data_IF_379353998687
#
_entry.id   IF_379353998687
#
_cell.length_a   1.000
_cell.length_b   1.000
_cell.length_c   1.000
_cell.angle_alpha   90.00
_cell.angle_beta   90.00
_cell.angle_gamma   90.00
#
_symmetry.space_group_name_H-M   'P 1'
#
loop_
_entity.id
_entity.type
_entity.pdbx_description
1 polymer ?
#
# COMPACT_ATOMS: atom_id res chain seq x y z
N UNK A 1 14.38 8.43 30.29
CA UNK A 1 13.33 8.48 30.79
C UNK A 1 11.74 8.36 29.97
N UNK A 2 11.48 6.79 30.24
CA UNK A 2 10.29 6.34 29.96
C UNK A 2 8.74 6.67 29.64
N UNK A 3 8.73 7.45 28.74
CA UNK A 3 7.65 8.69 28.30
C UNK A 3 6.42 7.19 28.22
N UNK A 4 5.69 7.15 29.29
CA UNK A 4 4.26 6.03 29.08
C UNK A 4 3.38 6.75 28.55
N UNK A 5 3.19 6.50 27.01
CA UNK A 5 1.85 7.49 26.71
C UNK A 5 0.81 6.52 26.92
N UNK A 6 -0.79 7.29 27.82
CA UNK A 6 -1.70 6.59 28.03
C UNK A 6 -2.38 6.73 27.32
N UNK A 7 -2.67 6.54 26.18
CA UNK A 7 -3.17 7.32 24.94
C UNK A 7 -4.37 6.54 24.35
N UNK A 8 -5.14 5.95 25.61
CA UNK A 8 -6.41 5.62 25.65
C UNK A 8 -7.24 6.50 26.16
N UNK A 9 -8.52 7.37 24.95
CA UNK A 9 -9.85 7.79 24.88
C UNK A 9 -9.20 9.59 24.90
N UNK A 10 -8.08 10.17 24.55
CA UNK A 10 -7.54 11.31 24.29
C UNK A 10 -6.44 11.23 22.94
N UNK A 11 -6.64 10.76 22.40
CA UNK A 11 -5.40 10.34 20.95
C UNK A 11 -6.08 9.85 19.87
N UNK A 12 -6.12 10.80 18.38
CA UNK A 12 -6.68 10.20 17.53
C UNK A 12 -5.77 10.27 16.58
N UNK A 13 -4.95 8.82 16.07
CA UNK A 13 -4.68 8.89 14.31
C UNK A 13 -4.78 9.55 13.30
N UNK A 14 -4.08 10.54 12.89
CA UNK A 14 -4.52 10.80 11.39
C UNK A 14 -3.54 10.49 10.44
N UNK A 15 -3.93 10.36 9.33
CA UNK A 15 -2.99 9.85 7.97
C UNK A 15 -3.09 10.96 7.25
N UNK A 16 -2.22 12.09 6.86
CA UNK A 16 -1.92 12.95 5.71
C UNK A 16 -1.67 12.12 4.66
N UNK A 17 -2.75 11.95 3.23
CA UNK A 17 -2.21 11.26 2.51
C UNK A 17 -1.68 12.12 1.16
N UNK A 18 -0.58 11.57 0.82
CA UNK A 18 0.52 12.34 -0.68
C UNK A 18 0.01 11.20 -1.27
N UNK A 19 0.70 11.24 -2.74
CA UNK A 19 0.49 10.42 -3.92
C UNK A 19 2.13 10.15 -3.96
N UNK A 20 1.78 8.70 -4.10
CA UNK A 20 2.96 7.68 -4.47
C UNK A 20 4.12 8.18 -3.11
N UNK A 21 3.84 8.51 -2.02
CA UNK A 21 4.92 8.76 -0.95
C UNK A 21 5.45 10.07 -1.09
N UNK A 22 5.08 10.82 -1.95
CA UNK A 22 6.13 12.26 -1.73
C UNK A 22 5.70 13.25 -1.66
N UNK A 23 6.21 13.82 -0.59
CA UNK A 23 6.02 15.19 0.37
C UNK A 23 7.04 15.89 0.23
N UNK A 24 6.02 17.17 0.08
CA UNK A 24 6.65 18.38 -0.36
C UNK A 24 7.49 19.33 0.56
N UNK A 25 8.46 19.84 0.85
CA UNK A 25 9.29 20.96 1.24
C UNK A 25 8.34 21.67 2.36
N UNK A 26 7.22 21.87 1.74
CA UNK A 26 6.43 23.03 2.62
C UNK A 26 5.43 21.83 3.44
N UNK A 27 4.97 20.80 3.07
CA UNK A 27 4.20 19.80 3.47
C UNK A 27 4.68 19.34 4.68
N UNK A 28 6.10 19.22 4.38
CA UNK A 28 7.19 18.29 5.76
C UNK A 28 7.02 19.44 6.72
N UNK A 29 7.30 20.60 6.57
CA UNK A 29 7.45 21.91 7.13
C UNK A 29 6.34 21.86 8.21
N UNK A 30 4.75 22.18 7.49
CA UNK A 30 3.81 22.16 7.83
C UNK A 30 3.68 21.22 9.02
N UNK A 31 3.72 19.82 8.55
CA UNK A 31 3.79 18.41 9.33
C UNK A 31 4.64 18.66 10.76
N UNK A 32 5.94 19.39 10.87
CA UNK A 32 6.94 19.36 11.92
C UNK A 32 5.98 20.46 12.70
N UNK A 33 6.06 21.55 11.99
CA UNK A 33 5.21 22.93 12.84
C UNK A 33 3.62 22.40 13.94
N UNK A 34 2.98 21.52 13.05
CA UNK A 34 1.92 20.32 13.78
C UNK A 34 2.50 19.67 14.89
N UNK A 35 3.18 19.39 14.58
CA UNK A 35 4.06 17.96 15.53
C UNK A 35 4.14 19.13 16.77
N UNK A 36 4.82 19.98 16.35
CA UNK A 36 5.31 21.11 18.03
C UNK A 36 4.46 21.60 18.45
N UNK A 37 3.43 21.59 18.05
CA UNK A 37 1.91 22.89 18.48
C UNK A 37 1.09 22.02 19.05
N UNK A 38 0.58 20.59 18.27
CA UNK A 38 -0.99 20.01 18.27
C UNK A 38 -0.64 18.53 18.37
N UNK A 39 0.44 18.09 17.82
CA UNK A 39 0.37 16.72 18.29
C UNK A 39 1.56 16.03 19.22
N UNK A 40 0.89 14.96 19.71
CA UNK A 40 1.64 14.01 20.99
C UNK A 40 2.84 13.43 20.44
N UNK A 41 2.45 12.66 18.61
CA UNK A 41 4.02 11.79 18.47
C UNK A 41 3.81 12.23 16.99
N UNK A 42 4.78 12.40 15.84
CA UNK A 42 4.91 11.84 14.50
C UNK A 42 5.53 10.47 14.26
N UNK A 43 4.84 10.01 13.82
CA UNK A 43 5.45 7.99 13.87
C UNK A 43 5.49 8.06 11.79
N UNK A 44 6.57 7.90 11.44
CA UNK A 44 6.93 7.09 9.93
C UNK A 44 6.30 5.63 9.74
N UNK A 45 5.14 5.71 9.43
CA UNK A 45 4.97 4.21 8.92
C UNK A 45 5.20 3.46 7.25
N UNK A 46 5.13 2.31 7.56
CA UNK A 46 5.81 1.09 6.67
C UNK A 46 5.11 1.63 5.46
N UNK A 47 3.41 2.14 5.06
CA UNK A 47 3.36 2.63 4.27
C UNK A 47 3.55 4.00 3.42
N UNK A 48 4.84 4.51 3.89
CA UNK A 48 5.25 5.74 3.15
C UNK A 48 4.68 7.45 3.70
N UNK A 49 3.96 6.95 4.72
CA UNK A 49 3.13 7.98 5.02
C UNK A 49 3.74 8.61 6.41
N UNK A 50 3.53 9.47 6.97
CA UNK A 50 3.28 10.32 8.11
C UNK A 50 2.01 9.87 9.16
N UNK A 51 1.85 9.02 10.02
CA UNK A 51 1.09 9.17 10.80
C UNK A 51 1.64 10.27 11.76
N UNK A 52 0.08 10.98 12.51
CA UNK A 52 0.26 11.91 13.23
C UNK A 52 -0.67 11.63 14.50
N UNK A 53 -0.29 11.40 15.42
CA UNK A 53 -1.21 11.19 16.85
C UNK A 53 -1.49 12.56 17.81
N UNK A 54 -2.66 12.95 17.27
CA UNK A 54 -3.16 14.15 17.85
C UNK A 54 -4.56 14.36 18.73
N UNK A 55 -4.05 15.27 19.81
CA UNK A 55 -5.16 15.10 20.69
C UNK A 55 -6.77 15.46 19.84
N UNK A 56 -7.70 14.66 20.90
CA UNK A 56 -8.76 14.23 20.04
C UNK A 56 -9.33 15.72 19.54
N UNK A 57 -9.70 17.03 20.55
CA UNK A 57 -9.85 18.23 20.76
C UNK A 57 -9.20 18.90 19.91
N UNK A 58 -8.10 18.37 19.00
CA UNK A 58 -7.59 18.84 17.80
C UNK A 58 -7.34 18.60 16.60
N UNK A 59 -8.21 17.62 16.27
CA UNK A 59 -8.08 16.91 15.03
C UNK A 59 -8.69 17.59 14.14
N UNK A 60 -10.02 18.16 14.52
CA UNK A 60 -10.47 19.61 13.31
C UNK A 60 -9.51 20.32 12.69
N UNK A 61 -8.91 20.68 13.29
CA UNK A 61 -8.00 22.15 13.02
C UNK A 61 -6.33 21.53 12.72
N UNK A 62 -6.06 20.38 13.05
CA UNK A 62 -5.08 19.54 12.13
C UNK A 62 -5.12 19.82 11.39
N UNK A 63 -6.52 18.83 10.47
CA UNK A 63 -6.96 18.48 9.41
C UNK A 63 -7.18 19.42 8.74
N UNK A 64 -7.85 20.41 8.88
CA UNK A 64 -7.81 21.78 8.06
C UNK A 64 -6.32 22.36 7.74
N UNK A 65 -5.64 22.41 8.85
CA UNK A 65 -4.03 22.64 8.04
C UNK A 65 -3.64 22.34 7.16
N UNK A 66 -3.36 20.61 7.72
CA UNK A 66 -2.93 19.89 6.10
C UNK A 66 -3.74 20.01 5.39
N UNK A 67 -5.40 20.18 4.75
CA UNK A 67 -5.85 20.47 3.52
C UNK A 67 -5.60 21.45 2.91
N UNK A 68 -4.93 22.68 3.55
CA UNK A 68 -4.27 23.70 3.13
C UNK A 68 -3.63 23.62 2.39
N UNK A 69 -2.68 22.64 2.03
CA UNK A 69 -1.39 21.70 1.34
C UNK A 69 -1.91 21.20 0.57
N UNK A 70 -3.38 20.65 0.22
CA UNK A 70 -3.68 19.80 -0.67
C UNK A 70 -3.32 18.24 0.01
N UNK A 71 -3.36 18.16 1.28
CA UNK A 71 -3.43 16.86 1.89
C UNK A 71 -4.63 16.25 2.24
N UNK A 72 -5.27 15.18 1.54
CA UNK A 72 -6.30 14.79 2.48
C UNK A 72 -5.95 13.57 3.43
N UNK A 73 -6.99 13.53 4.48
CA UNK A 73 -6.31 13.23 5.70
C UNK A 73 -7.68 11.68 5.81
N UNK A 74 -6.91 10.59 6.11
CA UNK A 74 -7.61 9.91 6.47
C UNK A 74 -7.56 8.80 7.93
N UNK A 75 -8.40 8.15 8.00
CA UNK A 75 -8.24 7.26 9.04
C UNK A 75 -7.61 5.67 8.69
N UNK A 76 -7.05 5.41 9.67
CA UNK A 76 -5.84 4.27 9.27
C UNK A 76 -6.64 3.18 8.97
N UNK A 77 -7.87 2.75 9.24
CA UNK A 77 -8.42 1.63 9.57
C UNK A 77 -9.62 1.82 8.82
N UNK A 78 -9.98 2.73 7.62
CA UNK A 78 -10.69 2.58 6.89
C UNK A 78 -10.59 3.16 4.99
N UNK A 79 -11.22 3.12 4.07
CA UNK A 79 -11.16 3.86 3.01
C UNK A 79 -10.46 3.14 2.01
N UNK A 80 -10.14 4.17 1.22
CA UNK A 80 -9.40 3.85 -0.04
C UNK A 80 -7.84 4.12 0.14
N UNK A 81 -6.98 4.38 0.38
CA UNK A 81 -5.64 4.97 0.71
C UNK A 81 -4.55 5.01 -0.66
N UNK A 82 -4.13 6.25 -0.91
CA UNK A 82 -3.40 6.77 -1.87
C UNK A 82 -2.18 5.62 -2.13
N UNK A 83 -1.97 5.53 -3.74
CA UNK A 83 -1.19 3.92 -3.25
C UNK A 83 0.71 4.53 -2.92
N UNK A 84 1.03 3.13 -2.46
CA UNK A 84 2.31 3.40 -2.02
C UNK A 84 3.31 3.03 -3.54
N UNK A 85 4.47 3.94 -3.95
CA UNK A 85 5.30 3.36 -4.51
C UNK A 85 6.59 3.01 -4.43
N UNK A 86 7.58 2.40 -5.48
CA UNK A 86 8.84 2.81 -5.45
C UNK A 86 9.26 3.98 -6.16
N UNK A 87 10.69 3.78 -6.09
CA UNK A 87 11.29 4.98 -7.13
C UNK A 87 11.15 5.68 -8.54
N UNK A 88 10.30 4.36 -9.29
CA UNK A 88 10.09 4.39 -10.60
C UNK A 88 11.03 4.97 -11.58
N UNK A 89 10.66 5.40 -12.48
CA UNK A 89 12.01 5.81 -13.48
C UNK A 89 12.95 6.56 -12.91
N UNK A 90 13.29 6.98 -11.61
CA UNK A 90 14.40 7.32 -11.03
C UNK A 90 15.56 6.08 -10.61
N UNK A 91 14.93 5.13 -10.55
CA UNK A 91 15.63 3.81 -10.20
C UNK A 91 16.45 3.04 -11.73
N UNK A 92 17.56 3.25 -12.08
CA UNK A 92 18.12 2.66 -13.16
C UNK A 92 17.37 0.75 -13.40
N UNK A 93 16.58 0.26 -12.31
CA UNK A 93 16.22 -0.76 -12.60
C UNK A 93 15.08 -1.14 -12.81
N UNK A 94 14.01 -0.10 -13.12
CA UNK A 94 12.80 -0.04 -13.37
C UNK A 94 12.48 -0.31 -15.09
N UNK A 95 11.22 -1.19 -14.72
CA UNK A 95 11.11 -2.11 -16.27
C UNK A 95 9.67 -0.95 -16.42
N UNK A 96 9.00 -0.41 -15.36
CA UNK A 96 7.72 0.70 -15.19
C UNK A 96 8.07 1.87 -14.61
N UNK A 97 7.20 3.00 -14.60
CA UNK A 97 7.43 4.01 -13.97
C UNK A 97 6.18 4.03 -12.56
N UNK A 98 7.08 3.16 -11.73
CA UNK A 98 5.41 3.21 -10.76
C UNK A 98 5.17 4.19 -10.28
N UNK A 99 5.99 5.39 -10.46
CA UNK A 99 5.57 6.47 -9.47
C UNK A 99 4.78 7.90 -9.94
N UNK A 100 5.00 8.41 -11.39
CA UNK A 100 4.54 8.17 -12.52
C UNK A 100 3.13 7.41 -12.28
N UNK A 101 2.45 6.01 -12.34
CA UNK A 101 1.42 5.33 -12.26
C UNK A 101 0.72 5.29 -10.83
N UNK A 102 1.40 5.83 -9.88
CA UNK A 102 1.14 5.91 -8.30
C UNK A 102 0.31 7.51 -8.23
N UNK A 103 0.76 8.20 -9.06
CA UNK A 103 0.42 9.85 -9.16
C UNK A 103 -0.93 9.58 -9.83
N UNK A 104 -0.89 8.82 -11.26
CA UNK A 104 -2.25 8.84 -12.03
C UNK A 104 -3.06 8.05 -11.72
N UNK A 105 -2.55 7.08 -11.21
CA UNK A 105 -4.14 6.10 -9.91
C UNK A 105 -4.23 7.48 -9.04
N UNK A 106 -3.76 8.27 -7.79
CA UNK A 106 -4.27 9.09 -7.34
C UNK A 106 -4.92 10.07 -8.06
N UNK A 107 -4.92 10.46 -9.02
CA UNK A 107 -5.77 11.56 -9.77
C UNK A 107 -7.20 11.20 -10.34
N UNK A 108 -7.16 9.73 -10.54
CA UNK A 108 -8.67 9.04 -10.77
C UNK A 108 -9.73 9.50 -9.35
N UNK A 109 -10.86 9.76 -9.87
CA UNK A 109 -11.98 10.58 -9.05
C UNK A 109 -12.72 9.10 -8.15
N UNK A 110 -11.80 8.17 -7.47
CA UNK A 110 -12.40 7.36 -6.86
C UNK A 110 -13.28 7.68 -5.50
N UNK A 111 -14.74 7.17 -5.48
CA UNK A 111 -15.10 7.10 -4.06
C UNK A 111 -14.57 6.34 -3.60
N UNK A 112 -13.58 7.17 -2.33
CA UNK A 112 -13.07 6.77 -1.09
C UNK A 112 -13.63 6.01 -0.11
N UNK A 113 -14.82 5.78 0.05
CA UNK A 113 -15.67 5.17 1.45
C UNK A 113 -15.73 3.61 0.77
N UNK A 114 -15.15 3.39 1.92
CA UNK A 114 -15.39 1.35 2.36
C UNK A 114 -14.74 1.51 4.05
N UNK A 115 -15.67 0.63 4.27
CA UNK A 115 -15.64 0.26 5.80
C UNK A 115 -14.21 -0.50 6.11
N UNK A 116 -13.41 -1.04 5.41
CA UNK A 116 -12.12 -1.60 5.37
C UNK A 116 -11.27 -0.81 4.40
N UNK A 117 -10.02 -1.25 4.81
CA UNK A 117 -8.82 -0.16 4.26
C UNK A 117 -8.33 -1.31 3.03
N UNK A 118 -8.31 0.03 1.95
CA UNK A 118 -8.01 -0.68 0.74
C UNK A 118 -6.02 0.25 0.62
N UNK A 119 -5.46 -1.13 0.39
CA UNK A 119 -4.08 -0.17 0.12
C UNK A 119 -3.20 -1.23 -1.23
N UNK A 120 -2.81 0.11 -2.16
CA UNK A 120 -2.72 -0.44 -3.54
C UNK A 120 -0.70 -0.21 -3.65
N UNK A 121 0.27 -1.39 -4.04
CA UNK A 121 0.95 -1.26 -3.95
C UNK A 121 1.70 -1.28 -5.43
N UNK A 122 2.48 -0.24 -5.54
CA UNK A 122 3.34 -0.25 -7.13
C UNK A 122 4.70 -0.32 -6.94
N UNK A 123 5.42 -1.55 -7.55
CA UNK A 123 6.82 -1.71 -7.94
C UNK A 123 7.13 -1.65 -9.36
N UNK A 124 8.05 -0.75 -10.08
CA UNK A 124 8.62 -0.46 -11.20
C UNK A 124 9.54 -1.83 -11.90
N UNK A 125 9.93 -2.70 -10.95
CA UNK A 125 9.90 -3.92 -11.59
C UNK A 125 9.99 -5.04 -10.37
N UNK A 126 10.44 -6.73 -10.49
CA UNK A 126 10.26 -7.43 -10.01
C UNK A 126 11.43 -7.65 -8.62
N UNK A 127 11.82 -6.45 -8.35
CA UNK A 127 12.60 -6.34 -6.97
C UNK A 127 11.65 -6.23 -5.57
N UNK A 128 10.66 -5.22 -6.28
CA UNK A 128 9.92 -5.04 -5.05
C UNK A 128 10.02 -4.70 -4.21
N UNK A 129 10.74 -3.71 -4.15
CA UNK A 129 10.93 -2.12 -3.23
C UNK A 129 10.18 -1.80 -2.16
N UNK A 130 9.13 -1.84 -2.50
CA UNK A 130 8.20 -1.48 -1.34
C UNK A 130 7.03 -3.29 -1.75
N UNK A 131 6.23 -2.62 -0.42
CA UNK A 131 5.39 -3.94 0.15
C UNK A 131 4.62 -4.09 -0.72
N UNK A 132 4.25 -5.20 -1.85
CA UNK A 132 3.15 -5.17 -2.54
C UNK A 132 2.81 -6.57 -2.62
N UNK A 133 3.62 -7.53 -2.62
CA UNK A 133 2.60 -9.29 -2.32
C UNK A 133 1.77 -9.60 -1.38
N UNK A 134 1.92 -8.43 0.00
CA UNK A 134 1.02 -8.45 1.04
C UNK A 134 -0.29 -7.48 1.06
N UNK A 135 -0.51 -6.63 0.02
CA UNK A 135 -1.66 -5.61 -0.16
C UNK A 135 -2.82 -6.36 -0.76
N UNK A 136 -3.50 -5.30 -0.62
CA UNK A 136 -4.96 -5.39 -1.05
C UNK A 136 -4.80 -5.64 -2.58
N UNK A 137 -4.04 -5.15 -3.06
CA UNK A 137 -3.55 -4.29 -4.38
C UNK A 137 -2.56 -4.43 -4.92
N UNK A 138 -1.46 -5.39 -5.88
CA UNK A 138 -0.36 -5.04 -5.75
C UNK A 138 -0.05 -4.86 -7.66
N UNK A 139 0.40 -4.23 -7.51
CA UNK A 139 1.25 -3.92 -8.90
C UNK A 139 2.62 -4.21 -9.31
N UNK A 140 3.40 -5.12 -10.25
CA UNK A 140 4.66 -4.91 -10.18
C UNK A 140 5.15 -4.75 -11.82
N UNK A 141 5.80 -4.28 -11.91
CA UNK A 141 6.26 -3.43 -13.32
C UNK A 141 7.19 -4.64 -14.28
N UNK A 142 6.94 -4.99 -15.49
CA UNK A 142 7.64 -6.13 -16.37
C UNK A 142 7.85 -5.58 -18.02
N UNK A 143 8.50 -6.20 -18.39
CA UNK A 143 8.79 -4.97 -19.98
C UNK A 143 7.19 -4.71 -20.59
N UNK A 144 6.13 -5.67 -20.67
CA UNK A 144 5.48 -5.29 -21.31
C UNK A 144 4.11 -4.91 -20.58
N UNK A 145 4.59 -4.33 -19.21
CA UNK A 145 3.49 -3.70 -18.56
C UNK A 145 3.43 -3.76 -16.72
N UNK A 146 2.19 -4.30 -16.50
CA UNK A 146 1.92 -4.25 -14.84
C UNK A 146 1.29 -5.96 -14.86
N UNK A 147 1.79 -6.63 -13.85
CA UNK A 147 0.93 -7.82 -13.22
C UNK A 147 0.87 -7.24 -12.03
N UNK A 148 -0.74 -7.65 -12.32
CA UNK A 148 -1.81 -6.98 -10.79
C UNK A 148 -2.27 -8.15 -10.41
N UNK A 149 -2.13 -7.95 -9.17
CA UNK A 149 -2.58 -9.19 -8.00
C UNK A 149 -3.39 -8.73 -7.00
N UNK A 150 -4.30 -9.11 -6.26
CA UNK A 150 -5.63 -9.01 -5.69
C UNK A 150 -5.17 -9.58 -4.21
N UNK A 151 -5.65 -9.54 -3.28
CA UNK A 151 -6.38 -10.19 -2.13
C UNK A 151 -5.17 -10.48 -0.78
N UNK A 152 -4.20 -9.66 -1.25
CA UNK A 152 -2.85 -9.84 -0.36
C UNK A 152 -3.37 -9.43 0.91
N UNK A 153 -2.57 -10.24 2.47
CA UNK A 153 -3.06 -10.01 3.61
C UNK A 153 -1.81 -9.44 4.75
N UNK A 154 -1.59 -8.92 4.77
CA UNK A 154 -0.39 -8.00 6.01
C UNK A 154 -0.56 -8.69 7.53
N UNK A 155 -0.60 -9.75 7.68
CA UNK A 155 -0.86 -10.23 9.02
C UNK A 155 -0.26 -10.78 10.03
N UNK A 156 0.00 -11.19 11.15
CA UNK A 156 0.73 -13.01 11.71
C UNK A 156 0.76 -13.57 11.23
N UNK A 157 -0.22 -14.10 10.24
CA UNK A 157 0.38 -14.88 8.87
C UNK A 157 -0.05 -14.56 7.63
N UNK A 158 0.77 -13.80 6.98
CA UNK A 158 0.60 -12.74 5.70
C UNK A 158 0.39 -14.34 4.68
N UNK A 159 -0.64 -13.36 3.76
CA UNK A 159 -0.72 -13.82 2.53
C UNK A 159 -0.93 -13.51 1.23
N UNK A 160 -0.11 -14.25 0.30
CA UNK A 160 0.19 -13.26 -0.84
C UNK A 160 -1.24 -13.04 -1.90
N UNK A 161 -0.99 -11.93 -2.08
CA UNK A 161 -1.77 -11.57 -3.31
C UNK A 161 -2.06 -12.14 -4.51
N UNK A 162 -3.31 -12.87 -4.67
CA UNK A 162 -3.48 -13.61 -6.15
C UNK A 162 -3.37 -12.96 -7.56
N UNK A 163 -2.36 -13.62 -8.14
CA UNK A 163 -2.53 -12.80 -9.56
C UNK A 163 -3.80 -12.59 -10.61
N UNK A 164 -4.62 -11.76 -10.95
CA UNK A 164 -5.55 -11.48 -11.55
C UNK A 164 -5.46 -11.05 -12.88
N UNK A 165 -4.28 -10.58 -13.20
CA UNK A 165 -3.96 -9.84 -14.78
C UNK A 165 -2.31 -9.69 -15.34
N UNK A 166 -1.84 -10.14 -16.71
CA UNK A 166 -0.81 -9.85 -16.73
C UNK A 166 -0.54 -9.32 -17.59
N UNK A 167 0.59 -8.36 -17.84
CA UNK A 167 1.23 -7.38 -19.34
C UNK A 167 -0.19 -6.11 -19.73
N UNK A 168 -0.99 -5.67 -18.16
CA UNK A 168 -1.98 -4.52 -18.35
C UNK A 168 -1.10 -3.55 -18.96
N UNK A 169 -1.15 -2.76 -19.68
CA UNK A 169 -0.66 -1.74 -20.47
C UNK A 169 -0.10 -0.37 -19.39
N UNK A 170 1.11 0.37 -18.79
CA UNK A 170 0.58 1.15 -18.07
C UNK A 170 -0.38 2.35 -18.43
N UNK A 171 -0.49 2.00 -19.54
CA UNK A 171 -1.52 4.01 -19.62
C UNK A 171 -3.03 3.58 -19.48
N UNK A 172 -3.19 2.26 -19.02
CA UNK A 172 -4.84 1.70 -19.10
C UNK A 172 -4.33 1.18 -17.49
N UNK A 173 -3.50 1.23 -16.97
CA UNK A 173 -3.42 0.55 -15.44
C UNK A 173 -4.45 1.21 -14.35
N UNK A 174 -4.37 2.56 -14.31
CA UNK A 174 -5.85 3.66 -13.57
C UNK A 174 -7.63 3.13 -13.93
N UNK A 175 -7.57 2.67 -15.18
CA UNK A 175 -8.87 2.04 -15.28
C UNK A 175 -8.77 0.95 -15.01
N UNK A 176 -7.76 -0.55 -15.01
CA UNK A 176 -7.56 -1.21 -14.38
C UNK A 176 -7.61 -1.58 -12.86
N UNK A 177 -7.27 -0.39 -12.56
CA UNK A 177 -7.27 -0.66 -10.93
C UNK A 177 -8.85 0.17 -10.35
N UNK A 178 -9.28 0.91 -11.28
CA UNK A 178 -10.81 1.24 -11.08
C UNK A 178 -11.49 0.15 -11.16
N UNK A 179 -11.67 -0.56 -12.14
CA UNK A 179 -12.53 -1.80 -12.48
C UNK A 179 -12.61 -2.86 -11.76
N UNK A 180 -11.14 -3.32 -10.84
CA UNK A 180 -10.84 -3.79 -9.35
C UNK A 180 -11.84 -2.94 -8.57
N UNK A 181 -11.90 -2.09 -8.31
CA UNK A 181 -12.66 -0.87 -6.75
C UNK A 181 -14.15 -0.88 -7.59
N UNK A 182 -14.03 -0.65 -8.61
CA UNK A 182 -15.95 -1.04 -8.99
C UNK A 182 -16.48 -2.00 -8.53
N UNK A 183 -16.00 -3.16 -9.03
CA UNK A 183 -16.49 -4.81 -8.49
C UNK A 183 -16.68 -5.17 -7.46
N UNK A 184 -15.30 -4.82 -6.83
CA UNK A 184 -15.66 -4.84 -5.07
C UNK A 184 -16.35 -4.38 -4.73
N UNK A 185 -16.73 -2.81 -4.62
CA UNK A 185 -18.06 -1.75 -4.11
C UNK A 185 -19.56 -2.30 -4.71
N UNK A 186 -19.25 -3.24 -5.53
CA UNK A 186 -20.83 -3.35 -6.18
C UNK A 186 -21.26 -5.17 -5.46
N UNK A 187 -19.77 -5.72 -5.31
CA UNK A 187 -20.13 -7.28 -4.85
C UNK A 187 -19.58 -7.56 -3.27
N UNK A 188 -19.13 -6.41 -2.64
CA UNK A 188 -18.62 -7.16 -1.18
C UNK A 188 -19.47 -6.90 -0.47
N UNK A 189 -19.62 -7.64 1.03
CA UNK A 189 -20.88 -7.47 1.64
C UNK A 189 -20.03 -7.07 3.11
N UNK A 190 -21.11 -5.96 3.52
CA UNK A 190 -20.59 -5.02 4.27
C UNK A 190 -19.66 -5.13 5.58
N UNK A 191 -18.74 -4.45 5.52
CA UNK A 191 -17.28 -4.83 6.60
C UNK A 191 -16.26 -5.71 6.19
N UNK A 192 -16.92 -6.30 4.49
CA UNK A 192 -15.80 -7.26 4.12
C UNK A 192 -14.54 -6.76 3.42
N UNK A 193 -13.47 -7.30 3.71
CA UNK A 193 -12.18 -6.83 3.11
C UNK A 193 -11.50 -7.30 1.91
N UNK A 194 -11.12 -6.55 0.94
CA UNK A 194 -10.79 -7.32 -0.72
C UNK A 194 -10.30 -8.52 -0.11
N UNK A 195 -9.86 -8.90 0.67
CA UNK A 195 -8.78 -10.12 1.13
C UNK A 195 -9.91 -11.03 1.09
N UNK A 196 -10.80 -11.17 1.97
CA UNK A 196 -12.11 -11.67 2.51
C UNK A 196 -13.32 -11.75 1.30
N UNK A 197 -13.14 -11.05 0.54
CA UNK A 197 -14.14 -10.97 -1.19
C UNK A 197 -13.38 -11.74 -1.67
N UNK A 198 -12.25 -11.94 -2.09
CA UNK A 198 -11.37 -12.89 -2.98
C UNK A 198 -11.58 -14.03 -2.47
N UNK A 199 -11.22 -14.35 -1.12
CA UNK A 199 -11.40 -16.47 -0.83
C UNK A 199 -13.21 -16.39 -0.97
N UNK A 200 -14.41 -15.81 -0.91
CA UNK A 200 -15.69 -15.61 -1.15
C UNK A 200 -15.91 -15.98 -2.72
N UNK A 201 -15.68 -14.99 -3.50
CA UNK A 201 -16.29 -15.16 -5.00
C UNK A 201 -14.84 -15.82 -5.63
N UNK A 202 -13.77 -15.82 -4.85
CA UNK A 202 -12.59 -16.34 -6.20
C UNK A 202 -12.44 -15.14 -6.96
N UNK A 203 -10.90 -15.25 -7.54
CA UNK A 203 -10.50 -14.23 -7.84
C UNK A 203 -10.33 -13.83 -9.46
N UNK A 204 -11.60 -15.16 -10.42
CA UNK A 204 -12.01 -14.95 -11.10
C UNK A 204 -12.89 -14.22 -12.23
N UNK A 205 -13.87 -13.61 -11.16
CA UNK A 205 -14.62 -11.68 -10.57
C UNK A 205 -13.75 -11.41 -11.28
N UNK A 206 -12.43 -11.07 -10.59
CA UNK A 206 -11.66 -9.26 -10.68
C UNK A 206 -10.80 -9.62 -12.56
N UNK A 207 -10.68 -10.95 -12.45
CA UNK A 207 -9.76 -11.96 -13.57
C UNK A 207 -10.78 -11.58 -14.66
N UNK A 208 -12.22 -11.91 -14.80
CA UNK A 208 -13.46 -11.06 -15.80
C UNK A 208 -13.44 -9.59 -15.74
N UNK A 209 -12.94 -9.06 -14.72
CA UNK A 209 -13.16 -7.62 -15.07
C UNK A 209 -12.17 -6.77 -15.67
N UNK A 210 -11.07 -7.47 -16.04
CA UNK A 210 -9.44 -6.95 -16.47
C UNK A 210 -8.96 -7.99 -17.59
N UNK A 211 -10.44 -8.30 -18.20
CA UNK A 211 -9.99 -9.18 -19.69
C UNK A 211 -9.76 -8.27 -20.84
N UNK A 212 -10.41 -6.88 -20.54
CA UNK A 212 -10.41 -5.73 -21.64
C UNK A 212 -8.76 -5.28 -21.83
N UNK A 213 -7.73 -5.64 -20.70
CA UNK A 213 -6.74 -4.97 -20.16
C UNK A 213 -5.35 -5.85 -20.45
N UNK A 214 -5.88 -7.44 -19.93
CA UNK A 214 -4.66 -8.50 -19.64
C UNK A 214 -3.82 -8.96 -20.89
N UNK A 215 -2.83 -9.11 -21.12
CA UNK A 215 -2.16 -9.69 -22.53
C UNK A 215 -2.58 -11.46 -22.86
N UNK A 216 -2.59 -11.73 -21.36
CA UNK A 216 -2.79 -13.30 -21.55
C UNK A 216 -4.47 -13.64 -21.06
N UNK A 217 -5.26 -14.24 -22.25
CA UNK A 217 -6.33 -14.10 -21.85
C UNK A 217 -6.17 -15.80 -21.53
N UNK A 218 -4.80 -16.20 -21.40
CA UNK A 218 -4.99 -17.82 -21.07
C UNK A 218 -5.10 -18.12 -19.40
N UNK A 219 -5.91 -19.71 -19.35
CA UNK A 219 -6.02 -19.67 -17.75
C UNK A 219 -4.62 -19.87 -16.74
N UNK A 220 -4.55 -18.59 -15.75
CA UNK A 220 -3.31 -18.72 -15.30
C UNK A 220 -3.51 -19.94 -14.09
N UNK A 221 -2.29 -20.73 -14.55
CA UNK A 221 -1.70 -21.69 -13.79
C UNK A 221 -1.09 -21.13 -12.46
N UNK A 222 -2.06 -21.03 -11.69
CA UNK A 222 -1.69 -20.63 -10.01
C UNK A 222 -0.70 -21.39 -9.47
N UNK A 223 -0.26 -22.46 -9.98
CA UNK A 223 0.58 -23.41 -9.66
C UNK A 223 1.81 -23.12 -9.74
N UNK A 224 2.04 -22.64 -11.08
CA UNK A 224 3.91 -22.54 -11.57
C UNK A 224 4.02 -21.14 -11.01
N UNK A 225 3.45 -20.22 -10.26
CA UNK A 225 4.24 -18.89 -10.28
C UNK A 225 4.45 -18.63 -8.73
N UNK A 226 4.49 -19.55 -7.67
CA UNK A 226 5.52 -19.87 -6.27
C UNK A 226 6.58 -21.23 -6.81
N UNK A 227 7.77 -20.34 -7.06
CA UNK A 227 8.78 -21.18 -6.90
C UNK A 227 8.91 -21.97 -5.20
N UNK A 228 8.70 -23.42 -5.75
CA UNK A 228 9.01 -24.18 -4.67
C UNK A 228 10.24 -23.40 -3.50
N UNK A 229 9.69 -22.42 -2.32
CA UNK A 229 10.57 -21.97 -1.72
C UNK A 229 11.77 -23.26 -1.33
N UNK A 230 13.10 -23.54 -1.31
CA UNK A 230 13.65 -25.29 -0.90
C UNK A 230 13.74 -24.57 0.40
N UNK A 231 12.99 -25.54 1.23
CA UNK A 231 12.64 -25.05 2.81
C UNK A 231 14.40 -25.89 3.25
N UNK A 232 15.32 -25.08 2.71
CA UNK A 232 16.19 -25.45 3.41
C UNK A 232 15.92 -24.66 5.21
N UNK A 233 15.61 -26.24 6.11
CA UNK A 233 15.63 -25.93 7.25
C UNK A 233 17.32 -25.04 8.17
N UNK A 234 16.72 -23.89 8.69
CA UNK A 234 17.39 -23.64 9.20
C UNK A 234 18.61 -24.31 10.13
N UNK A 235 19.69 -25.41 9.29
CA UNK A 235 20.44 -25.46 10.25
C UNK A 235 21.56 -24.71 10.47
N UNK A 236 21.81 -23.90 11.69
CA UNK A 236 23.31 -23.57 12.30
C UNK A 236 23.03 -21.79 11.81
N UNK A 237 22.31 -21.26 13.05
CA UNK A 237 22.81 -19.73 13.05
C UNK A 237 23.81 -20.53 14.64
N UNK A 238 25.05 -20.86 14.24
CA UNK A 238 25.62 -20.65 14.78
C UNK A 238 25.89 -19.24 15.55
N UNK A 239 25.74 -19.38 16.63
CA UNK A 239 26.14 -17.81 17.96
C UNK A 239 27.55 -16.89 17.01
N UNK A 240 27.44 -15.82 17.04
CA UNK A 240 28.48 -15.21 16.89
C UNK A 240 28.71 -14.74 18.77
N UNK A 241 29.48 -14.80 18.79
CA UNK A 241 30.28 -14.61 20.17
C UNK A 241 30.61 -13.61 20.43
N UNK A 242 30.05 -12.36 21.16
CA UNK A 242 30.36 -11.33 21.92
C UNK A 242 31.54 -10.47 22.11
N UNK A 243 32.81 -11.43 21.29
CA UNK A 243 33.81 -11.10 21.39
C UNK A 243 34.26 -10.34 19.81
N UNK A 244 33.93 -10.21 18.97
CA UNK A 244 34.42 -10.21 17.61
C UNK A 244 33.87 -8.00 17.76
N UNK A 245 33.31 -7.70 18.41
CA UNK A 245 32.74 -6.03 18.77
C UNK A 245 34.01 -5.65 19.33
N UNK A 246 34.84 -5.50 19.94
CA UNK A 246 35.82 -5.04 20.64
C UNK A 246 37.01 -4.45 20.31
N UNK A 247 37.06 -4.84 18.86
CA UNK A 247 38.73 -4.63 17.98
C UNK A 247 38.00 -3.40 16.79
N UNK A 248 37.97 -2.87 16.88
CA UNK A 248 37.64 -1.69 15.49
C UNK A 248 37.02 -0.36 16.29
#
# INVERSE_FOLDING_TARGET
MTRQFNLKNQAVVIIPEVDGGIYSPSQLKKIALLGEQDCLMIKATEDQRLALVVKADKVSSVTTELQTLGMSVRNYQDGLHQPVSCMGALCPDHEQDALGTAMDISSEPFDSHFESPIKIGINGCGKCCTPCHTLDISLVGEANGYRISVGGKNAQYPEFATLIADGVPTAETPKAVRAIIDTYRTEAQPGESLHEFIERVGPNTLTAALAPWSQDSGTIDFAETVPAAEQESPANFTSLQAEDIAAQ
#
